data_IF_689055145416
#
_entry.id   IF_689055145416
#
_cell.length_a   1.000
_cell.length_b   1.000
_cell.length_c   1.000
_cell.angle_alpha   90.00
_cell.angle_beta   90.00
_cell.angle_gamma   90.00
#
_symmetry.space_group_name_H-M   'P 1'
#
loop_
_entity.id
_entity.type
_entity.pdbx_description
1 polymer ?
#
# COMPACT_ATOMS: atom_id res chain seq x y z
N UNK A 1 -5.07 -2.96 3.29
CA UNK A 1 -5.27 -1.18 3.50
C UNK A 1 -4.06 -0.84 3.54
N UNK A 2 -3.04 -1.57 4.48
CA UNK A 2 -1.42 -1.18 5.29
C UNK A 2 -0.81 -0.75 3.94
N UNK A 3 -0.70 -1.04 2.77
CA UNK A 3 0.24 -0.93 1.75
C UNK A 3 -0.41 0.53 0.84
N UNK A 4 -1.66 0.43 0.90
CA UNK A 4 -2.19 1.78 0.58
C UNK A 4 -1.88 2.67 0.86
N UNK A 5 -1.90 2.77 2.20
CA UNK A 5 -2.09 3.76 3.16
C UNK A 5 -0.66 4.37 3.09
N UNK A 6 0.32 3.36 3.08
CA UNK A 6 1.74 3.37 3.24
C UNK A 6 2.26 4.20 1.39
N UNK A 7 1.73 3.79 0.77
CA UNK A 7 1.85 4.27 -0.74
C UNK A 7 1.72 5.57 -0.71
N UNK A 8 0.42 6.30 -0.31
CA UNK A 8 -0.30 7.27 -0.55
C UNK A 8 1.05 8.36 0.33
N UNK A 9 1.18 8.16 1.67
CA UNK A 9 1.76 8.96 2.38
C UNK A 9 3.45 9.29 2.34
N UNK A 10 4.11 7.86 1.71
CA UNK A 10 5.42 7.99 1.73
C UNK A 10 5.64 7.84 0.29
N UNK A 11 5.00 7.04 -0.59
CA UNK A 11 5.33 6.97 -1.86
C UNK A 11 4.94 7.45 -2.68
N UNK A 12 5.27 7.02 -4.33
CA UNK A 12 4.61 7.89 -5.46
C UNK A 12 4.45 6.74 -6.73
N UNK A 13 3.27 6.78 -7.67
CA UNK A 13 3.31 6.48 -8.40
C UNK A 13 5.15 6.03 -9.48
N UNK A 14 5.60 7.20 -9.63
CA UNK A 14 6.71 7.41 -10.10
C UNK A 14 8.27 6.41 -9.42
N UNK A 15 7.78 6.19 -8.19
CA UNK A 15 9.10 5.69 -7.29
C UNK A 15 8.37 4.01 -7.10
N UNK A 16 7.50 3.32 -7.39
CA UNK A 16 6.93 2.47 -7.32
C UNK A 16 7.32 1.97 -8.85
N UNK A 17 6.74 2.73 -9.79
CA UNK A 17 7.27 1.88 -11.10
C UNK A 17 8.83 2.01 -11.04
N UNK A 18 9.67 2.84 -10.60
CA UNK A 18 10.92 2.90 -10.86
C UNK A 18 11.49 1.68 -10.02
N UNK A 19 11.09 1.64 -8.72
CA UNK A 19 11.59 0.45 -7.41
C UNK A 19 10.93 -1.07 -7.69
N UNK A 20 9.43 -0.46 -7.63
CA UNK A 20 8.50 -1.81 -8.02
C UNK A 20 8.28 -2.92 -6.60
N UNK A 21 8.88 -4.27 -6.32
CA UNK A 21 8.52 -4.25 -4.99
C UNK A 21 9.75 -3.83 -4.08
N UNK A 22 10.71 -3.66 -4.45
CA UNK A 22 11.39 -2.97 -3.24
C UNK A 22 10.86 -1.17 -2.60
N UNK A 23 10.15 -0.55 -3.52
CA UNK A 23 9.86 0.44 -2.87
C UNK A 23 8.38 -0.27 -1.94
N UNK A 24 7.66 -0.97 -2.42
CA UNK A 24 6.33 -1.35 -1.33
C UNK A 24 7.24 -2.02 0.04
N UNK A 25 8.02 -2.84 -0.31
CA UNK A 25 8.83 -3.57 0.72
C UNK A 25 9.46 -2.26 1.57
N UNK A 26 10.02 -1.56 0.72
CA UNK A 26 10.57 -0.20 1.99
C UNK A 26 9.57 0.68 2.58
N UNK A 27 8.26 0.73 2.02
CA UNK A 27 6.82 1.55 2.56
C UNK A 27 6.00 0.43 4.00
N UNK A 28 5.95 -0.86 3.56
CA UNK A 28 5.65 -1.74 4.31
C UNK A 28 5.87 -1.66 5.59
N UNK A 29 7.73 -1.39 5.75
CA UNK A 29 8.33 -1.57 6.85
C UNK A 29 8.43 0.02 7.53
N UNK A 30 8.38 0.45 6.47
CA UNK A 30 7.84 1.88 7.74
C UNK A 30 6.73 2.27 8.15
N UNK A 31 5.43 1.61 7.36
CA UNK A 31 4.34 1.58 7.90
C UNK A 31 4.14 0.83 9.34
N UNK A 32 4.91 -0.23 9.02
CA UNK A 32 4.98 -0.38 10.47
C UNK A 32 5.80 -0.02 11.74
N UNK A 33 6.48 0.42 11.13
CA UNK A 33 7.33 1.24 12.17
C UNK A 33 6.48 2.74 12.59
N UNK A 34 6.24 3.12 12.06
CA UNK A 34 5.61 4.40 12.01
C UNK A 34 3.89 3.79 13.18
N UNK A 35 3.57 3.00 12.49
CA UNK A 35 2.06 2.98 13.17
C UNK A 35 2.10 1.99 14.58
N UNK A 36 3.41 1.71 15.09
CA UNK A 36 3.93 1.47 16.57
C UNK A 36 3.58 2.97 17.11
N UNK A 37 3.75 4.23 17.06
CA UNK A 37 4.01 5.44 17.66
C UNK A 37 2.36 5.98 16.85
N UNK A 38 1.70 5.63 15.96
CA UNK A 38 0.75 6.80 15.94
C UNK A 38 -0.58 5.53 15.06
N UNK A 39 -1.67 5.67 16.27
CA UNK A 39 -2.73 4.75 16.11
C UNK A 39 -3.44 5.37 14.99
N UNK A 40 -3.50 6.31 14.29
CA UNK A 40 -4.06 6.77 13.15
C UNK A 40 -4.08 6.33 12.09
N UNK A 41 -2.83 5.76 11.82
CA UNK A 41 -2.43 4.98 10.33
C UNK A 41 -3.00 3.62 10.53
N UNK A 42 -3.12 3.16 11.50
CA UNK A 42 -4.17 1.83 11.59
C UNK A 42 -5.40 1.80 11.27
N UNK A 43 -5.87 2.91 12.03
CA UNK A 43 -7.77 3.63 11.44
C UNK A 43 -7.73 4.43 10.12
N UNK A 44 -6.64 4.51 9.53
CA UNK A 44 -6.47 4.68 8.00
C UNK A 44 -6.64 3.37 7.33
N UNK A 45 -6.01 2.50 7.61
CA UNK A 45 -5.25 1.31 6.75
C UNK A 45 -6.49 0.52 6.96
N UNK A 46 -7.67 0.70 8.14
CA UNK A 46 -8.77 -0.31 8.34
C UNK A 46 -9.91 0.43 7.39
N UNK A 47 -9.75 2.02 7.65
CA UNK A 47 -10.99 2.47 6.11
C UNK A 47 -10.40 1.86 4.59
N UNK A 48 -9.26 1.84 4.66
CA UNK A 48 -9.23 1.09 3.22
C UNK A 48 -9.40 0.11 2.80
N UNK A 49 -8.89 -1.03 4.11
CA UNK A 49 -9.91 -2.56 3.97
C UNK A 49 -11.43 -2.65 3.53
N UNK A 50 -12.01 -1.50 4.50
CA UNK A 50 -13.42 -1.32 4.53
C UNK A 50 -13.80 -1.07 3.19
N UNK A 51 -13.25 -0.04 2.44
CA UNK A 51 -13.26 0.24 1.28
C UNK A 51 -13.15 -1.10 0.12
N UNK A 52 -12.14 -1.54 0.15
CA UNK A 52 -12.01 -2.60 -0.58
C UNK A 52 -13.24 -3.78 -0.64
N UNK A 53 -13.75 -4.59 0.50
CA UNK A 53 -14.77 -4.65 0.79
C UNK A 53 -15.89 -4.34 0.01
N UNK A 54 -16.11 -2.80 0.08
CA UNK A 54 -17.37 -2.34 -0.60
C UNK A 54 -16.73 -2.07 -2.35
N UNK A 55 -15.82 -2.72 -3.00
CA UNK A 55 -15.74 -2.36 -4.26
C UNK A 55 -15.18 -1.16 -4.42
N UNK A 56 -14.56 -0.31 -3.69
CA UNK A 56 -14.22 1.23 -4.18
C UNK A 56 -13.17 0.65 -5.57
N UNK A 57 -13.59 1.42 -6.22
CA UNK A 57 -13.00 1.26 -7.84
C UNK A 57 -11.16 2.09 -7.55
N UNK A 58 -10.85 2.57 -6.67
CA UNK A 58 -9.87 3.72 -6.63
C UNK A 58 -8.76 2.18 -5.65
N UNK A 59 -9.49 1.68 -4.63
CA UNK A 59 -8.75 0.77 -3.85
C UNK A 59 -8.16 -0.45 -4.24
N UNK A 60 -9.22 -1.44 -4.91
CA UNK A 60 -9.26 -2.32 -6.55
C UNK A 60 -8.39 -2.06 -7.07
N UNK A 61 -8.36 -0.87 -7.76
CA UNK A 61 -7.25 -0.30 -8.32
C UNK A 61 -5.67 -0.41 -8.38
N UNK A 62 -5.33 0.39 -6.68
CA UNK A 62 -4.44 0.30 -6.28
C UNK A 62 -3.69 -1.02 -5.81
N UNK A 63 -4.78 -1.70 -5.38
CA UNK A 63 -4.56 -3.16 -4.67
C UNK A 63 -3.86 -4.15 -6.26
N UNK A 64 -4.65 -3.98 -7.13
CA UNK A 64 -4.47 -5.39 -8.52
C UNK A 64 -3.46 -4.59 -8.87
N UNK A 65 -2.65 -3.02 -9.03
CA UNK A 65 -1.93 -2.97 -9.64
C UNK A 65 -0.40 -3.20 -8.73
N UNK A 66 -0.37 -3.16 -7.06
CA UNK A 66 0.48 -4.14 -6.64
C UNK A 66 0.40 -5.34 -6.35
N UNK A 67 -0.64 -6.23 -6.77
CA UNK A 67 -0.49 -8.06 -7.00
C UNK A 67 0.04 -8.47 -8.77
N UNK A 68 0.06 -6.98 -9.19
CA UNK A 68 0.56 -7.29 -10.44
C UNK A 68 2.55 -6.76 -10.56
N UNK A 69 2.75 -6.06 -9.21
CA UNK A 69 4.08 -5.97 -9.70
C UNK A 69 4.87 -6.92 -8.67
N UNK A 70 4.24 -7.67 -7.45
CA UNK A 70 4.57 -8.62 -6.77
C UNK A 70 4.53 -10.17 -8.29
N UNK A 71 3.53 -10.34 -9.02
CA UNK A 71 3.62 -11.45 -9.98
C UNK A 71 4.85 -11.03 -10.65
N UNK A 72 4.78 -10.22 -11.15
CA UNK A 72 5.96 -9.64 -12.18
C UNK A 72 7.29 -9.97 -11.59
N UNK A 73 7.43 -9.57 -10.07
CA UNK A 73 8.84 -9.91 -9.67
C UNK A 73 9.37 -11.21 -9.44
N UNK A 74 8.19 -12.43 -9.10
CA UNK A 74 8.37 -13.32 -9.26
C UNK A 74 8.06 -14.36 -10.07
N UNK A 75 7.01 -13.96 -11.04
CA UNK A 75 6.90 -14.58 -12.20
C UNK A 75 8.26 -14.84 -13.12
#
# INVERSE_FOLDING_TARGET
GKLIVAYKLWSSEELVKEKGIEELLRIYVKFNTESEKNEDLILEARQWFVKMEQNDPEALEIWNWFKEIQVNQYG
#
